data_IF_410454799611
#
_entry.id   IF_410454799611
#
_cell.length_a   1.000
_cell.length_b   1.000
_cell.length_c   1.000
_cell.angle_alpha   90.00
_cell.angle_beta   90.00
_cell.angle_gamma   90.00
#
_symmetry.space_group_name_H-M   'P 1'
#
loop_
_entity.id
_entity.type
_entity.pdbx_description
1 polymer ?
#
# COMPACT_ATOMS: atom_id res chain seq x y z
N UNK A 1 8.02 -15.96 2.56
CA UNK A 1 6.75 -15.17 2.34
C UNK A 1 6.94 -13.70 2.23
N UNK A 2 6.01 -13.19 1.31
CA UNK A 2 5.90 -11.99 0.94
C UNK A 2 4.92 -11.27 1.34
N UNK A 3 5.40 -9.82 2.20
CA UNK A 3 4.27 -8.87 2.38
C UNK A 3 4.37 -7.71 1.70
N UNK A 4 2.98 -7.20 1.02
CA UNK A 4 2.96 -5.81 1.16
C UNK A 4 1.78 -5.54 -0.30
N UNK A 5 1.59 -4.11 -0.44
CA UNK A 5 0.05 -3.92 -0.55
C UNK A 5 0.09 -4.23 -2.63
N UNK A 6 -1.22 -4.94 -3.05
CA UNK A 6 -1.42 -4.80 -4.42
C UNK A 6 -1.48 -3.42 -5.29
N UNK A 7 -1.07 -3.00 -5.78
CA UNK A 7 -0.92 -1.93 -6.59
C UNK A 7 -1.49 -2.09 -8.10
N UNK A 8 -1.02 -3.23 -8.93
CA UNK A 8 -1.74 -3.45 -9.78
C UNK A 8 -1.91 -5.08 -10.28
N UNK A 9 -3.01 -5.61 -10.43
CA UNK A 9 -3.09 -6.79 -11.19
C UNK A 9 -3.29 -6.71 -12.69
N UNK A 10 -2.83 -7.33 -13.07
CA UNK A 10 -2.38 -7.66 -14.41
C UNK A 10 -2.90 -9.33 -14.90
N UNK A 11 -3.12 -9.63 -16.13
CA UNK A 11 -3.44 -10.95 -16.57
C UNK A 11 -1.93 -11.95 -16.13
N UNK A 12 -1.06 -11.46 -16.76
CA UNK A 12 0.32 -12.20 -16.37
C UNK A 12 1.37 -11.87 -15.41
N UNK A 13 1.02 -10.47 -14.38
CA UNK A 13 1.96 -9.91 -13.62
C UNK A 13 1.14 -8.99 -12.31
N UNK A 14 1.37 -9.34 -11.02
CA UNK A 14 1.01 -8.83 -10.25
C UNK A 14 2.08 -7.77 -9.59
N UNK A 15 1.94 -6.28 -9.61
CA UNK A 15 2.90 -5.37 -9.01
C UNK A 15 2.67 -5.65 -7.49
N UNK A 16 3.59 -6.16 -6.67
CA UNK A 16 3.36 -5.74 -4.90
C UNK A 16 3.84 -4.38 -4.67
N UNK A 17 3.57 -3.40 -3.78
CA UNK A 17 4.36 -2.26 -3.02
C UNK A 17 4.93 -3.25 -1.83
N UNK A 18 6.08 -3.64 -1.52
CA UNK A 18 6.75 -3.94 -0.26
C UNK A 18 6.92 -2.70 1.45
N UNK A 19 6.97 -3.89 1.81
CA UNK A 19 6.95 -3.02 3.07
C UNK A 19 7.82 -1.07 3.06
N UNK A 20 9.22 -2.40 2.86
CA UNK A 20 10.04 -0.88 1.99
C UNK A 20 9.97 0.05 1.10
N UNK A 21 8.56 0.02 0.73
CA UNK A 21 8.28 1.18 -0.22
C UNK A 21 8.59 0.48 -1.69
N UNK A 22 9.65 -0.45 -1.86
CA UNK A 22 9.99 -0.96 -3.15
C UNK A 22 8.61 -1.35 -3.95
N UNK A 23 8.94 -1.57 -5.29
CA UNK A 23 8.00 -1.66 -6.27
C UNK A 23 8.36 -3.54 -6.65
N UNK A 24 7.73 -4.39 -6.81
CA UNK A 24 8.16 -5.92 -7.33
C UNK A 24 6.92 -6.32 -7.88
N UNK A 25 7.37 -6.34 -9.57
CA UNK A 25 6.63 -7.18 -10.41
C UNK A 25 6.69 -9.03 -10.25
N UNK A 26 5.74 -9.82 -9.93
CA UNK A 26 5.60 -10.84 -9.96
C UNK A 26 4.59 -11.53 -10.99
N UNK A 27 5.42 -12.70 -11.69
CA UNK A 27 4.20 -13.39 -12.66
C UNK A 27 3.31 -14.04 -11.72
N UNK A 28 2.28 -14.49 -12.28
CA UNK A 28 0.99 -15.08 -11.83
C UNK A 28 1.81 -16.47 -11.89
N UNK A 29 2.15 -17.05 -12.37
CA UNK A 29 2.68 -18.57 -12.65
C UNK A 29 3.88 -18.70 -11.53
N UNK A 30 4.18 -17.93 -10.87
CA UNK A 30 5.18 -17.83 -9.79
C UNK A 30 4.28 -17.75 -8.55
N UNK A 31 2.96 -17.27 -8.37
CA UNK A 31 2.25 -17.48 -7.23
C UNK A 31 2.11 -18.82 -6.93
N UNK A 32 1.70 -19.30 -5.99
CA UNK A 32 1.46 -20.46 -4.98
C UNK A 32 0.28 -20.44 -4.76
N UNK A 33 0.09 -19.39 -3.81
CA UNK A 33 -0.43 -18.94 -3.23
C UNK A 33 -0.85 -17.27 -2.88
N UNK A 34 -1.92 -16.79 -2.69
CA UNK A 34 -2.30 -15.22 -1.75
C UNK A 34 -3.36 -15.23 -1.02
N UNK A 35 -2.79 -14.86 0.15
CA UNK A 35 -3.58 -14.56 0.99
C UNK A 35 -3.64 -13.51 1.62
N UNK A 36 -5.09 -13.05 2.59
CA UNK A 36 -4.86 -11.54 3.04
C UNK A 36 -4.43 -11.68 4.34
N UNK A 37 -3.25 -11.15 4.68
CA UNK A 37 -2.64 -11.06 5.85
C UNK A 37 -3.74 -10.37 6.86
N UNK A 38 -4.01 -9.71 6.55
CA UNK A 38 -5.13 -8.72 7.45
C UNK A 38 -4.71 -7.79 8.16
N UNK A 39 -3.34 -7.41 8.06
CA UNK A 39 -2.40 -6.69 8.46
C UNK A 39 -2.24 -5.71 8.12
N UNK A 40 -2.34 -4.33 8.37
CA UNK A 40 -2.50 -3.05 8.15
C UNK A 40 -0.84 -2.89 7.69
N UNK A 41 -0.47 -2.32 6.08
CA UNK A 41 0.56 -1.33 6.57
C UNK A 41 1.17 -0.08 7.34
N UNK A 42 -0.04 0.08 7.75
CA UNK A 42 0.23 1.69 8.85
C UNK A 42 1.17 1.16 9.91
N UNK A 43 1.94 1.86 10.02
CA UNK A 43 3.26 1.97 10.88
C UNK A 43 2.59 2.27 12.14
N UNK A 44 2.42 1.52 13.14
CA UNK A 44 2.18 1.61 14.35
C UNK A 44 2.47 2.70 15.61
N UNK A 45 3.59 3.53 14.94
CA UNK A 45 3.92 4.81 15.42
C UNK A 45 2.83 6.04 14.40
N UNK A 46 2.43 5.87 13.39
CA UNK A 46 1.45 6.70 13.01
C UNK A 46 0.68 7.60 13.64
N UNK A 47 -0.33 6.14 14.48
CA UNK A 47 -1.44 6.72 14.95
C UNK A 47 -0.97 7.60 16.18
N UNK A 48 0.07 6.61 17.06
CA UNK A 48 0.33 7.51 18.60
C UNK A 48 1.08 8.67 18.47
N UNK A 49 1.72 8.85 17.34
CA UNK A 49 2.13 10.77 17.28
C UNK A 49 1.33 11.48 16.21
N UNK A 50 0.16 11.10 15.61
CA UNK A 50 -0.51 12.12 15.10
C UNK A 50 -2.27 12.42 15.33
N UNK A 51 -2.41 13.86 16.43
CA UNK A 51 -3.24 13.71 16.51
C UNK A 51 -4.33 14.26 15.74
N UNK A 52 -5.99 13.79 15.98
CA UNK A 52 -6.79 13.67 15.08
C UNK A 52 -6.85 14.92 14.12
N UNK A 53 -6.57 16.23 14.20
CA UNK A 53 -6.17 17.25 13.39
C UNK A 53 -5.29 16.97 12.73
N UNK A 54 -3.93 16.65 12.64
CA UNK A 54 -3.16 16.25 11.49
C UNK A 54 -3.29 15.21 10.92
N UNK A 55 -3.99 14.67 11.19
CA UNK A 55 -4.48 13.47 10.12
C UNK A 55 -5.43 13.81 9.17
N UNK A 56 -6.54 14.83 9.82
CA UNK A 56 -7.52 15.62 8.85
C UNK A 56 -6.65 16.24 7.93
N UNK A 57 -5.66 17.01 8.26
CA UNK A 57 -4.91 17.73 7.01
C UNK A 57 -4.13 16.63 6.87
N UNK A 58 -3.55 15.23 6.85
CA UNK A 58 -2.78 14.88 6.05
C UNK A 58 -3.84 14.07 4.85
N UNK A 59 -4.66 13.99 5.38
CA UNK A 59 -6.22 13.23 5.07
C UNK A 59 -6.30 14.42 3.39
N UNK A 60 -6.68 15.73 4.05
CA UNK A 60 -7.07 16.89 3.04
C UNK A 60 -6.08 16.67 2.20
N UNK A 61 -4.90 16.86 2.27
CA UNK A 61 -3.12 17.26 1.64
C UNK A 61 -3.48 15.92 0.63
N UNK A 62 -3.53 15.02 0.84
CA UNK A 62 -3.92 13.39 -0.03
C UNK A 62 -4.82 13.76 -0.81
N UNK A 63 -5.87 14.07 -0.79
CA UNK A 63 -7.41 14.19 -1.75
C UNK A 63 -6.92 15.34 -2.68
N UNK A 64 -6.23 16.41 -2.29
CA UNK A 64 -5.73 17.34 -3.40
C UNK A 64 -4.29 17.08 -3.87
N UNK A 65 -3.28 16.36 -3.45
CA UNK A 65 -2.30 15.56 -4.15
C UNK A 65 -3.17 14.58 -5.06
N UNK A 66 -3.65 13.85 -4.63
CA UNK A 66 -4.32 12.84 -5.62
C UNK A 66 -5.34 13.20 -6.73
N UNK A 67 -5.38 14.12 -7.11
CA UNK A 67 -6.39 14.60 -7.92
C UNK A 67 -5.63 15.63 -8.88
N UNK A 68 -4.33 16.05 -8.59
CA UNK A 68 -3.56 16.80 -9.40
C UNK A 68 -2.21 15.72 -10.42
N UNK A 69 -2.77 14.51 -10.47
CA UNK A 69 -2.41 13.40 -11.20
C UNK A 69 -2.99 12.94 -12.07
N UNK A 70 -4.48 13.09 -12.29
CA UNK A 70 -5.10 12.31 -13.28
C UNK A 70 -5.09 13.25 -14.68
#
# INVERSE_FOLDING_TARGET
MLFGRVLAEKENNLTLRLLDGSDRQIFRKRIKGLEASGRSLMPDGLKLRMPHQNLADLIGFLQIFGREGE
#
